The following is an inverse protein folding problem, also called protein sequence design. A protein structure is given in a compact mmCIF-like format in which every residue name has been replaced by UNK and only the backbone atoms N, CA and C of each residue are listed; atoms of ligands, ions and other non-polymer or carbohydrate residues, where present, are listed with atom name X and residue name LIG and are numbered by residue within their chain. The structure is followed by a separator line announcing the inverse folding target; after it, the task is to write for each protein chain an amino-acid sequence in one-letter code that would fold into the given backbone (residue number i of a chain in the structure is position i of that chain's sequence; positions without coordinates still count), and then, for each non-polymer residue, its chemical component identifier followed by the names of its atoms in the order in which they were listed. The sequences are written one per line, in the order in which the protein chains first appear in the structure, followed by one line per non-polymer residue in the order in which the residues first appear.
data_IF_739727975250
#
_entry.id   IF_739727975250
#
_cell.length_a   1.000
_cell.length_b   1.000
_cell.length_c   1.000
_cell.angle_alpha   90.00
_cell.angle_beta   90.00
_cell.angle_gamma   90.00
#
_symmetry.space_group_name_H-M   'P 1'
#
loop_
_entity.id
_entity.type
_entity.pdbx_description
1 polymer ?
#
# COMPACT_ATOMS: atom_id res chain seq x y z
N UNK A 1 11.67 1.51 7.42
CA UNK A 1 12.03 0.22 7.21
C UNK A 1 11.81 0.01 5.73
N UNK A 2 11.87 -0.72 5.01
CA UNK A 2 12.20 -1.08 3.58
C UNK A 2 11.26 -1.82 3.22
N UNK A 3 10.35 -1.64 2.42
CA UNK A 3 9.13 -2.48 1.87
C UNK A 3 9.37 -2.65 0.33
N UNK A 4 8.39 -3.66 -0.48
CA UNK A 4 8.07 -3.17 -1.98
C UNK A 4 6.24 -3.02 -1.99
N UNK A 5 5.89 -2.54 -3.05
CA UNK A 5 4.53 -2.40 -3.22
C UNK A 5 5.17 -3.07 -4.91
N UNK A 6 4.04 -4.09 -5.37
CA UNK A 6 3.78 -4.37 -6.96
C UNK A 6 2.82 -3.72 -7.38
N UNK A 7 2.68 -2.79 -8.12
CA UNK A 7 1.39 -2.54 -8.81
C UNK A 7 0.64 -3.64 -9.86
N UNK A 8 -0.15 -3.39 -10.00
CA UNK A 8 -0.99 -4.59 -11.08
C UNK A 8 -0.55 -4.17 -12.31
N UNK A 9 0.48 -3.66 -12.65
CA UNK A 9 1.17 -3.32 -14.20
C UNK A 9 2.72 -4.36 -14.23
N UNK A 10 2.66 -5.10 -12.40
CA UNK A 10 3.95 -5.43 -12.37
C UNK A 10 5.49 -4.95 -12.07
N UNK A 11 5.07 -3.32 -11.91
CA UNK A 11 5.68 -2.45 -11.73
C UNK A 11 6.10 -2.89 -9.84
N UNK A 12 7.52 -2.87 -9.34
CA UNK A 12 8.04 -2.62 -8.45
C UNK A 12 8.38 -1.81 -7.87
N UNK A 13 8.16 -0.93 -6.65
CA UNK A 13 7.91 0.24 -6.20
C UNK A 13 8.87 -0.11 -4.43
N UNK A 14 9.61 0.70 -4.44
CA UNK A 14 10.47 0.37 -2.91
C UNK A 14 10.19 1.93 -2.21
N UNK A 15 9.81 1.70 -0.84
CA UNK A 15 9.04 2.55 -0.22
C UNK A 15 9.85 2.22 1.39
N UNK A 16 9.95 3.41 1.79
CA UNK A 16 10.77 3.69 3.42
C UNK A 16 9.55 3.78 3.87
N UNK A 17 9.16 2.64 5.09
CA UNK A 17 7.97 2.84 6.00
C UNK A 17 8.04 2.91 7.76
N UNK A 18 7.61 3.27 8.71
CA UNK A 18 7.47 2.84 9.90
C UNK A 18 6.23 1.78 10.35
N UNK A 19 6.64 1.14 11.30
CA UNK A 19 6.18 0.18 11.96
C UNK A 19 4.64 0.92 12.29
N UNK A 20 4.95 2.13 12.83
CA UNK A 20 3.67 2.84 13.49
C UNK A 20 2.86 3.87 12.16
N UNK A 21 3.60 3.93 11.16
CA UNK A 21 2.59 4.69 10.14
C UNK A 21 1.67 3.68 9.52
N UNK A 22 0.43 4.41 9.35
CA UNK A 22 -0.77 4.38 9.22
C UNK A 22 -0.84 3.99 7.81
N UNK A 23 -1.54 3.14 7.55
CA UNK A 23 -1.81 2.82 5.87
C UNK A 23 -2.09 3.96 5.11
N UNK A 24 -2.94 4.87 5.61
CA UNK A 24 -3.07 6.18 4.96
C UNK A 24 -1.61 6.41 4.54
N UNK A 25 -1.02 6.99 5.63
CA UNK A 25 0.24 7.40 4.89
C UNK A 25 1.43 7.03 4.26
N UNK A 26 1.07 5.16 4.24
CA UNK A 26 1.39 4.09 3.33
C UNK A 26 1.19 4.84 2.00
N UNK A 27 -0.54 4.94 1.51
CA UNK A 27 -0.67 5.30 0.55
C UNK A 27 -0.30 6.67 -0.09
N UNK A 28 -0.15 7.67 0.41
CA UNK A 28 0.26 8.98 0.46
C UNK A 28 1.56 8.89 -0.03
N UNK A 29 2.66 7.76 0.76
CA UNK A 29 4.04 7.63 -0.10
C UNK A 29 4.06 6.58 -1.46
N UNK A 30 3.14 5.91 -1.68
CA UNK A 30 2.57 5.66 -2.51
C UNK A 30 2.08 5.70 -3.78
N UNK A 31 1.12 7.27 -3.17
CA UNK A 31 0.97 7.96 -4.53
C UNK A 31 2.10 9.10 -5.76
N UNK A 32 2.91 9.82 -4.61
CA UNK A 32 3.98 9.84 -4.80
C UNK A 32 5.05 8.98 -5.85
N UNK A 33 5.12 8.03 -5.62
CA UNK A 33 5.54 6.94 -6.83
C UNK A 33 5.39 6.27 -8.13
N UNK A 34 3.44 6.05 -7.89
CA UNK A 34 2.57 5.42 -8.65
C UNK A 34 2.16 6.41 -9.16
N UNK A 35 1.62 7.62 -8.93
CA UNK A 35 0.57 8.95 -9.24
C UNK A 35 -1.07 8.47 -9.05
N UNK A 36 -1.01 7.51 -8.39
CA UNK A 36 -2.51 6.95 -8.10
C UNK A 36 -3.16 8.21 -7.16
N UNK A 37 -3.99 8.38 -6.81
CA UNK A 37 -4.41 8.97 -5.87
C UNK A 37 -4.82 7.92 -4.43
N UNK A 38 -4.48 8.23 -3.52
CA UNK A 38 -4.71 7.53 -2.28
C UNK A 38 -6.09 6.87 -1.99
N UNK A 39 -7.21 7.35 -2.54
CA UNK A 39 -8.76 6.96 -2.17
C UNK A 39 -9.23 6.23 -3.42
N UNK A 40 -8.58 6.17 -4.56
CA UNK A 40 -8.06 4.70 -5.49
C UNK A 40 -7.18 3.85 -5.12
N UNK A 41 -6.38 3.90 -4.34
CA UNK A 41 -5.42 2.85 -3.61
C UNK A 41 -6.27 1.77 -2.96
N UNK A 42 -6.23 0.66 -2.78
CA UNK A 42 -6.24 -0.19 -2.03
C UNK A 42 -4.98 -1.36 -2.18
N UNK A 43 -4.32 -1.43 -1.25
CA UNK A 43 -3.47 -1.97 -0.55
C UNK A 43 -3.91 -3.38 0.38
N UNK A 44 -3.09 -4.67 -0.75
CA UNK A 44 -3.69 -5.58 0.01
C UNK A 44 -2.12 -6.24 0.22
N UNK A 45 -2.09 -6.92 1.77
CA UNK A 45 -1.24 -7.88 2.43
C UNK A 45 -1.85 -8.86 2.70
N UNK A 46 -0.98 -9.83 2.49
CA UNK A 46 -0.88 -11.65 2.86
C UNK A 46 -2.47 -11.84 2.13
N UNK A 47 -3.66 -11.74 1.28
CA UNK A 47 -4.36 -11.50 1.09
C UNK A 47 -5.32 -10.82 1.50
N UNK A 48 -4.83 -9.73 2.34
CA UNK A 48 -6.21 -9.43 3.07
C UNK A 48 -5.96 -7.79 2.78
N UNK A 49 -6.74 -6.93 2.79
CA UNK A 49 -7.03 -5.67 2.48
C UNK A 49 -6.31 -5.10 3.83
N UNK A 50 -5.80 -3.87 3.88
CA UNK A 50 -5.38 -3.44 4.35
C UNK A 50 -6.25 -1.71 4.85
N UNK A 51 -7.01 -1.10 5.70
CA UNK A 51 -7.80 -0.52 6.07
C UNK A 51 -6.71 0.48 6.61
N UNK A 52 -7.39 1.64 5.80
CA UNK A 52 -6.93 3.36 6.43
C UNK A 52 -6.46 3.39 7.67
N UNK A 53 -7.39 3.08 8.81
CA UNK A 53 -7.24 3.16 10.74
C UNK A 53 -6.09 2.36 11.07
N UNK A 54 -5.54 1.35 10.22
CA UNK A 54 -4.49 0.29 10.95
C UNK A 54 -3.16 0.68 10.35
N UNK A 55 -2.25 0.39 11.33
CA UNK A 55 -0.86 0.46 11.21
C UNK A 55 -0.07 -0.98 10.16
N UNK A 56 1.87 -0.17 10.22
CA UNK A 56 2.34 -1.58 9.45
C UNK A 56 2.15 -2.54 10.15
N UNK A 57 2.47 -2.26 11.48
CA UNK A 57 2.48 -3.14 12.67
C UNK A 57 1.34 -4.42 12.63
N UNK A 58 0.33 -3.68 12.77
CA UNK A 58 -0.94 -4.90 12.90
C UNK A 58 -1.29 -5.81 11.74
N UNK A 59 0.10 -5.73 10.65
CA UNK A 59 -0.02 -6.66 9.83
C UNK A 59 1.23 -7.34 9.95
N UNK A 60 1.91 -7.24 11.06
CA UNK A 60 3.40 -8.17 11.14
C UNK A 60 4.18 -7.49 9.43
N UNK A 61 3.77 -6.72 8.99
CA UNK A 61 5.39 -6.04 8.07
C UNK A 61 6.22 -6.20 8.56
N UNK A 62 7.16 -6.55 7.65
CA UNK A 62 8.66 -6.86 7.85
C UNK A 62 9.22 -6.45 6.64
N UNK A 63 11.01 -5.52 7.10
CA UNK A 63 11.66 -5.39 6.34
C UNK A 63 11.74 -6.86 5.33
N UNK A 64 11.63 -5.60 3.50
CA UNK A 64 11.52 -6.83 2.65
C UNK A 64 9.95 -7.34 2.29
N UNK A 65 9.15 -7.38 3.14
CA UNK A 65 7.94 -7.26 2.81
C UNK A 65 6.74 -6.81 1.50
N UNK A 66 6.44 -7.96 0.72
CA UNK A 66 5.95 -7.51 -0.32
C UNK A 66 4.18 -7.14 -0.54
N UNK A 67 3.88 -5.69 -0.93
CA UNK A 67 2.23 -5.63 -0.59
C UNK A 67 1.65 -5.54 -2.32
N UNK A 68 0.87 -5.91 -2.17
CA UNK A 68 0.25 -5.42 -3.55
C UNK A 68 -1.02 -4.31 -3.43
N UNK A 69 -0.34 -3.36 -4.48
CA UNK A 69 -1.60 -2.33 -4.81
C UNK A 69 -2.52 -2.72 -6.50
N UNK A 70 -3.73 -2.83 -5.69
CA UNK A 70 -4.99 -2.49 -6.82
C UNK A 70 -6.05 -1.57 -6.75
N UNK A 71 -6.13 -1.19 -8.10
CA UNK A 71 -7.24 0.36 -8.12
C UNK A 71 -8.53 0.11 -7.24
N UNK A 72 -8.81 0.70 -6.62
CA UNK A 72 -10.35 0.76 -6.73
C UNK A 72 -10.99 1.27 -7.45
N UNK A 73 -11.78 0.82 -8.49
CA UNK A 73 -12.56 1.27 -9.86
C UNK A 73 -13.79 1.78 -8.98
N UNK A 74 -14.57 3.06 -8.63
CA UNK A 74 -15.69 2.94 -8.39
C UNK A 74 -16.33 2.19 -10.15
N UNK A 75 -17.94 1.67 -9.76
CA UNK A 75 -18.07 1.16 -10.90
C UNK A 75 -19.30 2.37 -11.37
N UNK A 76 -18.95 2.39 -12.75
CA UNK A 76 -19.51 4.45 -12.80
C UNK A 76 -21.29 4.08 -12.85
N UNK A 77 -21.75 4.94 -12.20
CA UNK A 77 -23.02 5.28 -12.56
C UNK A 77 -23.70 5.01 -13.42
#
# INVERSE_FOLDING_TARGET
MLIKVKTLTGKEIELDIDLEDKITRIKEKVEEQSGVPPQQQRLIFSGRQMPDDKTAKDFNITAGSVLHLVLALRGGQ
#
